data_IF_146083443139
#
_entry.id   IF_146083443139
#
_cell.length_a   1.000
_cell.length_b   1.000
_cell.length_c   1.000
_cell.angle_alpha   90.00
_cell.angle_beta   90.00
_cell.angle_gamma   90.00
#
_symmetry.space_group_name_H-M   'P 1'
#
loop_
_entity.id
_entity.type
_entity.pdbx_description
1 polymer ?
#
# COMPACT_ATOMS: atom_id res chain seq x y z
N UNK A 1 -6.18 8.11 -13.81
CA UNK A 1 -7.57 8.24 -13.32
C UNK A 1 -7.62 9.03 -12.31
N UNK A 2 -6.49 9.00 -11.22
CA UNK A 2 -6.83 9.64 -9.92
C UNK A 2 -6.84 11.39 -9.68
N UNK A 3 -6.69 12.42 -11.05
CA UNK A 3 -6.80 13.32 -10.91
C UNK A 3 -8.43 13.86 -11.45
N UNK A 4 -8.98 12.99 -11.86
CA UNK A 4 -10.34 13.20 -12.17
C UNK A 4 -11.31 14.07 -10.95
N UNK A 5 -11.17 15.69 -11.05
CA UNK A 5 -11.63 16.03 -10.45
C UNK A 5 -12.79 16.10 -9.59
N UNK A 6 -13.83 16.19 -10.79
CA UNK A 6 -15.54 15.41 -10.74
C UNK A 6 -15.84 14.15 -10.17
N UNK A 7 -14.53 12.89 -9.71
CA UNK A 7 -14.83 11.87 -9.60
C UNK A 7 -15.12 11.78 -7.91
N UNK A 8 -15.92 11.31 -6.89
CA UNK A 8 -16.13 11.11 -5.62
C UNK A 8 -14.75 10.50 -5.14
N UNK A 9 -14.22 10.88 -4.22
CA UNK A 9 -12.95 10.45 -3.58
C UNK A 9 -12.86 9.34 -2.95
N UNK A 10 -13.75 9.07 -2.15
CA UNK A 10 -14.21 7.38 -1.45
C UNK A 10 -13.75 6.37 -2.73
N UNK A 11 -14.47 7.12 -4.19
CA UNK A 11 -14.13 5.93 -5.01
C UNK A 11 -12.61 6.11 -6.15
N UNK A 12 -12.36 7.09 -5.60
CA UNK A 12 -11.00 7.07 -5.97
C UNK A 12 -9.66 6.57 -5.27
N UNK A 13 -10.07 6.51 -3.63
CA UNK A 13 -9.58 6.16 -2.99
C UNK A 13 -9.50 4.54 -3.05
N UNK A 14 -10.33 4.15 -2.73
CA UNK A 14 -11.01 2.85 -3.53
C UNK A 14 -10.41 2.11 -4.35
N UNK A 15 -10.58 3.00 -5.64
CA UNK A 15 -9.82 2.24 -6.47
C UNK A 15 -7.78 2.20 -6.22
N UNK A 16 -7.52 3.29 -5.74
CA UNK A 16 -5.74 3.66 -5.35
C UNK A 16 -5.91 1.96 -4.88
N UNK A 17 -6.78 1.56 -3.38
CA UNK A 17 -6.45 0.54 -3.05
C UNK A 17 -6.34 -0.99 -3.68
N UNK A 18 -7.90 -1.07 -4.24
CA UNK A 18 -7.72 -2.21 -5.42
C UNK A 18 -6.43 -2.31 -6.54
N UNK A 19 -6.18 -1.24 -7.37
CA UNK A 19 -4.86 -1.14 -7.64
C UNK A 19 -3.79 -1.48 -7.19
N UNK A 20 -3.38 -0.67 -6.34
CA UNK A 20 -2.05 -0.49 -5.51
C UNK A 20 -1.68 -1.64 -4.96
N UNK A 21 -2.99 -1.84 -3.67
CA UNK A 21 -2.67 -2.99 -3.32
C UNK A 21 -2.77 -4.41 -3.57
N UNK A 22 -3.48 -4.39 -4.69
CA UNK A 22 -3.44 -6.17 -5.67
C UNK A 22 -2.34 -6.30 -6.07
N UNK A 23 -1.54 -5.18 -7.02
CA UNK A 23 -0.56 -5.21 -7.45
C UNK A 23 0.69 -5.00 -6.85
N UNK A 24 0.40 -4.68 -5.24
CA UNK A 24 2.19 -5.37 -4.94
C UNK A 24 1.86 -5.78 -3.85
N UNK A 25 0.36 -6.40 -3.53
CA UNK A 25 0.07 -7.81 -2.67
C UNK A 25 0.45 -9.11 -3.39
N UNK A 26 0.59 -9.11 -4.54
CA UNK A 26 0.89 -10.21 -5.13
C UNK A 26 2.20 -10.15 -5.35
N UNK A 27 3.00 -9.68 -5.43
CA UNK A 27 4.18 -9.65 -5.27
C UNK A 27 5.45 -10.21 -3.82
N UNK A 28 4.70 -9.42 -3.02
CA UNK A 28 5.48 -9.21 -1.69
C UNK A 28 6.07 -10.51 -0.87
N UNK A 29 4.96 -11.64 -1.22
CA UNK A 29 5.49 -13.08 -0.35
C UNK A 29 6.75 -13.23 -1.15
N UNK A 30 7.01 -13.44 -1.96
CA UNK A 30 8.24 -13.75 -2.64
C UNK A 30 9.88 -12.66 -2.87
N UNK A 31 8.95 -11.53 -3.03
CA UNK A 31 10.21 -10.13 -3.18
C UNK A 31 10.98 -10.06 -1.75
N UNK A 32 12.66 -10.02 -2.11
CA UNK A 32 13.07 -9.82 -1.28
C UNK A 32 13.30 -8.16 -0.89
N UNK A 33 12.24 -7.47 -0.48
CA UNK A 33 12.04 -6.34 -0.38
C UNK A 33 13.19 -5.36 0.28
N UNK A 34 14.02 -4.29 0.21
CA UNK A 34 14.73 -3.81 1.03
C UNK A 34 14.36 -2.27 1.66
N UNK A 35 14.55 -1.72 2.75
CA UNK A 35 14.49 -0.34 3.02
C UNK A 35 14.01 0.58 2.09
N UNK A 36 15.20 0.84 1.12
CA UNK A 36 14.83 1.66 0.25
C UNK A 36 13.12 1.39 -0.97
N UNK A 37 12.81 -0.03 -1.03
CA UNK A 37 11.71 0.07 -2.03
C UNK A 37 11.02 0.50 -1.14
N UNK A 38 10.91 -0.01 0.09
CA UNK A 38 9.87 0.39 1.60
C UNK A 38 9.61 2.10 1.26
N UNK A 39 10.45 2.70 1.67
CA UNK A 39 10.74 4.23 1.29
C UNK A 39 10.29 4.74 -0.14
N UNK A 40 10.42 4.14 -1.29
CA UNK A 40 9.82 4.37 -2.64
C UNK A 40 8.19 4.23 -2.39
N UNK A 41 8.00 3.03 -2.09
CA UNK A 41 6.43 2.60 -1.66
C UNK A 41 5.69 3.73 -1.07
N UNK A 42 6.46 4.32 -0.37
CA UNK A 42 5.73 4.93 0.94
C UNK A 42 5.63 6.13 0.71
N UNK A 43 6.65 6.68 -0.58
CA UNK A 43 6.78 8.17 -1.31
C UNK A 43 5.57 7.94 -2.21
N UNK A 44 5.27 6.76 -3.22
CA UNK A 44 4.60 6.81 -4.16
C UNK A 44 2.89 6.93 -3.90
N UNK A 45 2.86 6.06 -2.65
CA UNK A 45 1.45 6.44 -2.37
C UNK A 45 1.13 7.33 -1.43
N UNK A 46 1.94 8.38 -0.77
CA UNK A 46 1.55 9.50 -0.47
C UNK A 46 1.33 10.15 -1.85
N UNK A 47 1.88 10.09 -2.24
CA UNK A 47 2.02 11.10 -3.60
C UNK A 47 0.33 10.60 -4.51
N UNK A 48 -0.05 9.51 -4.56
CA UNK A 48 -1.53 8.73 -5.05
C UNK A 48 -2.52 9.27 -4.09
N UNK A 49 -2.17 9.37 -2.68
CA UNK A 49 -3.18 9.79 -1.89
C UNK A 49 -3.94 11.36 -1.55
N UNK A 50 -2.52 11.85 -1.95
CA UNK A 50 -2.42 13.19 -1.98
C UNK A 50 -3.34 14.27 -2.85
N UNK A 51 -2.96 12.91 -4.39
CA UNK A 51 -3.60 13.55 -5.66
C UNK A 51 -5.37 13.21 -5.35
N UNK A 52 -5.57 11.94 -4.69
CA UNK A 52 -6.86 11.42 -4.41
C UNK A 52 -7.54 12.54 -3.32
N UNK A 53 -6.72 13.11 -3.19
CA UNK A 53 -7.81 14.15 -1.40
C UNK A 53 -7.64 15.68 -2.08
N UNK A 54 -7.06 15.67 -3.50
CA UNK A 54 -6.90 16.94 -3.93
C UNK A 54 -6.23 18.13 -3.22
N UNK A 55 -5.50 17.83 -2.30
CA UNK A 55 -4.13 18.52 -1.75
C UNK A 55 -2.60 18.63 -2.61
N UNK A 56 -2.77 20.10 -2.94
CA UNK A 56 -1.77 20.68 -4.13
C UNK A 56 -0.78 21.78 -3.16
N UNK A 57 0.05 21.70 -3.51
CA UNK A 57 0.90 22.41 -2.01
C UNK A 57 0.98 23.84 -3.00
N UNK A 58 0.38 23.96 -4.14
CA UNK A 58 0.26 25.40 -4.69
C UNK A 58 -0.89 26.22 -4.14
N UNK A 59 -1.34 25.29 -3.34
CA UNK A 59 -3.06 26.59 -2.78
C UNK A 59 -2.22 26.79 -1.32
N UNK A 60 -2.22 27.74 -1.09
CA UNK A 60 -1.53 29.25 -0.16
C UNK A 60 -2.31 28.71 1.38
N UNK A 61 -3.55 28.04 1.25
CA UNK A 61 -4.29 27.71 2.29
C UNK A 61 -4.43 26.39 3.01
N UNK A 62 -3.42 25.24 2.36
CA UNK A 62 -3.25 23.98 2.91
C UNK A 62 -2.31 24.00 4.16
N UNK A 63 -2.82 23.68 4.70
CA UNK A 63 -1.84 23.08 6.32
C UNK A 63 -0.89 22.08 5.75
N UNK A 64 0.25 21.70 6.16
CA UNK A 64 1.03 21.00 5.57
C UNK A 64 0.14 19.16 5.94
N UNK A 65 -0.07 18.52 4.58
CA UNK A 65 -0.45 17.10 5.34
C UNK A 65 0.33 16.26 5.78
N UNK A 66 0.24 15.73 7.33
CA UNK A 66 1.51 14.80 7.60
C UNK A 66 0.95 13.16 6.43
N UNK A 67 1.65 12.67 6.55
CA UNK A 67 1.38 10.97 5.96
C UNK A 67 0.05 10.45 6.51
N UNK A 68 0.65 10.72 7.99
CA UNK A 68 -0.59 9.91 8.78
C UNK A 68 -1.77 10.58 8.71
N UNK A 69 -1.94 12.01 8.59
CA UNK A 69 -2.95 12.59 8.17
C UNK A 69 -3.61 12.22 6.89
N UNK A 70 -3.17 11.99 6.03
CA UNK A 70 -3.64 11.97 4.72
C UNK A 70 -4.12 10.09 4.33
N UNK A 71 -3.82 9.24 6.11
CA UNK A 71 -4.02 8.00 5.62
C UNK A 71 -5.15 7.73 6.30
N UNK A 72 -5.66 8.45 7.65
CA UNK A 72 -7.13 8.95 8.22
C UNK A 72 -7.69 9.60 7.40
N UNK A 73 -7.35 10.52 6.98
CA UNK A 73 -8.50 11.21 6.13
C UNK A 73 -8.84 10.28 4.89
N UNK A 74 -8.05 9.20 4.17
CA UNK A 74 -8.73 8.91 3.30
C UNK A 74 -9.26 7.66 3.65
N UNK A 75 -9.24 7.06 5.17
CA UNK A 75 -9.87 5.54 5.75
C UNK A 75 -8.88 4.50 5.65
N UNK A 76 -7.88 4.83 5.02
CA UNK A 76 -7.15 3.63 5.26
C UNK A 76 -6.11 3.31 6.87
N UNK A 77 -6.61 2.57 7.34
CA UNK A 77 -5.82 2.15 8.64
C UNK A 77 -4.41 1.55 8.34
N UNK A 78 -3.91 0.64 7.55
CA UNK A 78 -2.97 0.07 7.59
C UNK A 78 -1.48 0.82 6.42
N UNK A 79 -0.71 0.87 6.89
CA UNK A 79 0.54 1.22 6.30
C UNK A 79 1.13 -0.04 5.62
N UNK A 80 1.91 0.35 4.06
CA UNK A 80 2.08 -0.89 3.56
C UNK A 80 2.89 -1.79 4.21
N UNK A 81 3.71 -1.35 4.71
CA UNK A 81 4.59 -2.25 5.18
C UNK A 81 3.88 -3.14 6.24
N UNK A 82 3.34 -2.55 7.04
CA UNK A 82 2.34 -3.50 8.11
C UNK A 82 1.15 -4.36 7.15
N UNK A 83 0.79 -4.37 6.11
CA UNK A 83 -0.02 -5.24 5.35
C UNK A 83 0.88 -5.92 4.41
N UNK A 84 2.39 -5.48 4.09
CA UNK A 84 2.96 -6.64 3.67
C UNK A 84 3.68 -7.73 4.81
N UNK A 85 4.00 -7.10 5.88
CA UNK A 85 4.35 -8.32 6.76
C UNK A 85 3.20 -9.40 7.40
N UNK A 86 2.03 -8.78 7.26
CA UNK A 86 1.19 -9.40 7.83
C UNK A 86 0.97 -10.34 6.70
N UNK A 87 0.78 -10.13 5.34
CA UNK A 87 0.30 -10.98 4.54
C UNK A 87 1.88 -12.05 4.28
N UNK A 88 3.18 -11.69 4.59
CA UNK A 88 4.29 -12.65 4.94
C UNK A 88 4.26 -13.83 6.07
N UNK A 89 3.58 -12.99 6.97
CA UNK A 89 3.29 -14.08 8.83
C UNK A 89 2.34 -14.95 7.76
N UNK A 90 1.10 -14.73 6.78
CA UNK A 90 0.33 -15.81 6.52
C UNK A 90 0.65 -16.35 5.40
N UNK A 91 1.93 -15.95 4.66
CA UNK A 91 2.09 -17.14 3.93
C UNK A 91 3.12 -18.00 4.67
N UNK A 92 3.83 -17.61 5.11
CA UNK A 92 4.81 -18.43 6.10
C UNK A 92 3.87 -19.44 6.79
N UNK A 93 2.81 -19.01 7.33
CA UNK A 93 2.05 -20.20 8.15
C UNK A 93 1.23 -20.87 6.80
N UNK A 94 0.69 -20.10 6.09
CA UNK A 94 0.33 -21.44 5.32
C UNK A 94 1.64 -22.49 4.27
N UNK A 95 2.89 -22.17 4.24
CA UNK A 95 3.91 -22.91 3.42
C UNK A 95 4.24 -23.95 4.96
N UNK A 96 4.37 -23.53 6.15
CA UNK A 96 4.52 -24.44 7.02
C UNK A 96 3.62 -25.52 7.47
N UNK A 97 2.04 -24.93 6.89
CA UNK A 97 1.29 -26.34 7.03
C UNK A 97 1.22 -27.43 5.54
N UNK A 98 2.28 -26.78 4.48
CA UNK A 98 2.31 -27.88 3.51
C UNK A 98 2.91 -29.39 3.95
N UNK A 99 3.01 -30.21 3.38
CA UNK A 99 3.57 -31.17 2.78
C UNK A 99 4.91 -31.17 2.87
N UNK A 100 5.93 -31.89 3.75
CA UNK A 100 7.59 -31.55 3.37
C UNK A 100 8.13 -32.03 2.00
N UNK A 101 7.09 -32.75 0.89
CA UNK A 101 7.61 -32.92 -0.25
C UNK A 101 7.41 -31.65 -1.20
N UNK A 102 6.69 -30.88 -0.65
CA UNK A 102 6.62 -29.34 -1.33
C UNK A 102 7.30 -28.23 -1.55
N UNK A 103 8.32 -27.49 -2.83
CA UNK A 103 9.47 -27.48 -3.02
C UNK A 103 9.31 -25.83 -1.95
N UNK A 104 8.58 -25.15 -1.93
CA UNK A 104 8.21 -24.26 -0.94
C UNK A 104 8.57 -24.36 0.37
N UNK A 105 8.20 -25.60 1.55
CA UNK A 105 8.48 -25.70 2.70
C UNK A 105 10.14 -25.83 2.86
N UNK A 106 10.93 -27.06 1.35
CA UNK A 106 11.92 -27.15 1.71
C UNK A 106 13.08 -25.96 1.28
N UNK A 107 12.60 -24.57 0.82
CA UNK A 107 13.32 -23.43 0.50
C UNK A 107 12.93 -22.60 1.89
N UNK A 108 12.05 -22.78 2.87
CA UNK A 108 12.13 -21.93 3.97
C UNK A 108 13.39 -22.44 4.61
#
# INVERSE_FOLDING_TARGET
MYDRRRANRRLKIRLLQAEVVETFLYGCASWSLTAEHYTKLNGTRRQFLTRCIGWSKRKRSDRPLSYAQALIQAGCEETIEATVRKRRLCFAGFVMRMEDSRLPKRML
#
